data_IF_122909881716
#
_entry.id   IF_122909881716
#
_cell.length_a   1.000
_cell.length_b   1.000
_cell.length_c   1.000
_cell.angle_alpha   90.00
_cell.angle_beta   90.00
_cell.angle_gamma   90.00
#
_symmetry.space_group_name_H-M   'P 1'
#
loop_
_entity.id
_entity.type
_entity.pdbx_description
1 polymer ?
#
# COMPACT_ATOMS: atom_id res chain seq x y z
N UNK A 1 21.66 11.44 23.36
CA UNK A 1 20.85 10.61 24.19
C UNK A 1 20.01 11.47 24.89
N UNK A 2 18.51 10.86 25.10
CA UNK A 2 17.76 11.27 26.06
C UNK A 2 17.66 10.85 27.06
N UNK A 3 17.16 11.62 28.69
CA UNK A 3 16.84 10.81 29.60
C UNK A 3 15.31 9.84 29.49
N UNK A 4 15.41 8.82 29.92
CA UNK A 4 14.39 8.03 30.19
C UNK A 4 13.35 8.28 31.55
N UNK A 5 11.97 8.91 31.52
CA UNK A 5 11.34 9.08 32.40
C UNK A 5 10.21 8.26 32.64
N UNK A 6 9.78 7.42 31.65
CA UNK A 6 8.90 6.29 32.02
C UNK A 6 8.09 5.76 30.54
N UNK A 7 7.62 4.59 30.82
CA UNK A 7 7.56 3.49 30.21
C UNK A 7 6.47 2.90 30.24
N UNK A 8 5.78 2.83 28.59
CA UNK A 8 4.67 2.22 28.63
C UNK A 8 4.26 0.05 29.19
N UNK A 9 3.47 0.35 29.52
CA UNK A 9 2.87 -1.29 30.06
C UNK A 9 3.55 -2.54 29.41
N UNK A 10 2.98 -2.50 28.26
CA UNK A 10 3.57 -3.11 27.19
C UNK A 10 5.31 -3.27 26.60
N UNK A 11 5.52 -2.33 27.05
CA UNK A 11 7.09 -1.61 26.53
C UNK A 11 7.10 -1.55 25.19
N UNK A 12 5.88 -1.18 24.99
CA UNK A 12 5.71 -0.65 23.00
C UNK A 12 6.46 1.19 23.37
N UNK A 13 6.35 1.66 24.09
CA UNK A 13 6.65 3.45 24.07
C UNK A 13 7.63 3.45 25.21
N UNK A 14 8.48 4.66 24.93
CA UNK A 14 9.42 5.21 25.98
C UNK A 14 9.24 6.82 25.98
N UNK A 15 8.95 7.42 27.45
CA UNK A 15 8.19 8.74 27.36
C UNK A 15 10.23 9.34 28.04
N UNK A 16 10.35 10.22 27.53
CA UNK A 16 12.02 10.85 27.14
C UNK A 16 11.89 12.47 27.07
N UNK A 17 12.55 12.66 28.76
CA UNK A 17 12.99 14.13 28.36
C UNK A 17 14.85 14.12 28.13
N UNK A 18 14.67 15.35 27.23
CA UNK A 18 13.62 16.68 26.67
C UNK A 18 14.23 16.96 25.26
N UNK A 19 13.18 16.70 24.25
CA UNK A 19 12.76 17.16 22.60
C UNK A 19 12.82 18.94 22.86
N UNK A 20 13.99 19.89 22.54
CA UNK A 20 13.21 21.07 23.09
C UNK A 20 12.81 21.51 23.80
N UNK A 21 12.96 21.03 25.43
CA UNK A 21 12.50 21.15 26.80
C UNK A 21 11.33 20.57 26.92
N UNK A 22 10.69 19.80 26.15
CA UNK A 22 9.62 18.99 26.00
C UNK A 22 9.69 18.10 26.33
N UNK A 23 9.62 16.88 27.41
CA UNK A 23 8.94 15.66 27.40
C UNK A 23 8.04 14.78 26.50
N UNK A 24 8.54 14.02 25.67
CA UNK A 24 7.87 12.84 24.45
C UNK A 24 7.71 11.59 24.69
N UNK A 25 6.74 10.94 23.87
CA UNK A 25 6.62 9.53 24.00
C UNK A 25 7.22 9.26 22.75
N UNK A 26 8.33 7.92 22.69
CA UNK A 26 8.99 7.55 21.37
C UNK A 26 8.72 5.97 21.37
N UNK A 27 7.98 5.58 20.06
CA UNK A 27 7.76 4.15 19.89
C UNK A 27 9.15 3.19 20.21
N UNK A 28 8.99 2.47 20.35
CA UNK A 28 10.52 2.10 20.97
C UNK A 28 11.28 0.84 19.59
N UNK A 29 10.24 0.91 18.88
CA UNK A 29 10.70 0.11 17.76
C UNK A 29 11.88 1.02 16.70
N UNK A 30 11.71 2.46 17.15
CA UNK A 30 12.34 3.90 16.55
C UNK A 30 13.72 4.72 17.15
N UNK A 31 14.07 3.63 18.35
CA UNK A 31 14.50 4.06 19.12
C UNK A 31 15.32 3.04 20.24
N UNK A 32 16.68 2.70 20.59
CA UNK A 32 17.53 2.18 20.89
C UNK A 32 17.57 2.45 22.34
N UNK A 33 17.34 1.73 23.25
CA UNK A 33 16.93 1.56 24.80
C UNK A 33 18.06 1.31 25.13
N UNK A 34 19.03 1.83 26.43
CA UNK A 34 20.04 1.55 26.94
C UNK A 34 19.76 2.23 28.79
N UNK A 35 19.81 1.50 29.63
CA UNK A 35 19.38 1.51 31.17
C UNK A 35 18.14 1.76 30.96
N UNK A 36 17.31 0.33 31.01
CA UNK A 36 15.65 0.27 31.11
C UNK A 36 15.35 0.04 32.74
N UNK A 37 16.21 -0.26 33.20
CA UNK A 37 16.07 -1.32 34.71
C UNK A 37 15.70 0.37 35.41
N UNK A 38 14.39 -0.38 36.21
CA UNK A 38 14.05 0.89 37.23
C UNK A 38 12.62 1.79 36.67
N UNK A 39 12.88 1.98 35.15
CA UNK A 39 12.11 3.32 34.97
C UNK A 39 10.46 2.82 35.23
N UNK A 40 9.69 4.22 35.84
CA UNK A 40 8.34 3.61 36.26
C UNK A 40 7.58 3.86 34.53
N UNK A 41 6.69 2.68 35.30
CA UNK A 41 5.53 2.54 34.50
C UNK A 41 4.72 3.62 34.39
N UNK A 42 4.04 4.39 33.20
CA UNK A 42 3.03 5.30 33.53
C UNK A 42 1.29 5.21 33.04
N UNK A 43 0.80 5.28 34.12
CA UNK A 43 -0.59 4.92 34.39
C UNK A 43 -1.70 5.45 33.01
N UNK A 44 -0.97 6.41 32.62
CA UNK A 44 -1.82 7.02 31.15
C UNK A 44 -0.70 7.41 30.03
N UNK A 45 -1.08 6.82 28.61
CA UNK A 45 -0.31 7.48 27.58
C UNK A 45 -1.11 7.45 26.56
N UNK A 46 -0.67 8.91 26.72
CA UNK A 46 -1.60 9.97 25.51
C UNK A 46 -1.87 8.78 24.31
N UNK A 47 -3.11 8.72 23.99
CA UNK A 47 -3.37 8.24 22.87
C UNK A 47 -3.01 9.52 21.81
N UNK A 48 -2.40 8.55 20.77
CA UNK A 48 -1.72 9.92 19.73
C UNK A 48 -2.75 10.58 19.00
N UNK A 49 -3.07 12.06 19.19
CA UNK A 49 -4.22 12.87 18.88
C UNK A 49 -3.57 13.07 17.53
N UNK A 50 -4.34 12.69 16.17
CA UNK A 50 -3.89 13.69 14.97
C UNK A 50 -3.65 14.82 14.93
N UNK A 51 -2.43 15.12 14.19
CA UNK A 51 -2.27 16.91 14.49
C UNK A 51 -3.45 17.63 14.00
N UNK A 52 -4.21 18.49 14.92
CA UNK A 52 -4.57 19.43 14.70
C UNK A 52 -4.15 20.29 13.68
N UNK A 53 -4.81 20.68 12.46
CA UNK A 53 -3.84 21.50 11.01
C UNK A 53 -3.74 22.91 11.94
N UNK A 54 -2.96 23.38 11.93
CA UNK A 54 -2.25 24.89 12.17
C UNK A 54 -3.11 26.35 11.56
N UNK A 55 -3.83 26.74 12.00
CA UNK A 55 -4.65 27.86 11.50
C UNK A 55 -3.57 28.60 10.37
N UNK A 56 -3.57 29.09 9.19
CA UNK A 56 -3.20 29.12 8.30
C UNK A 56 -3.29 30.96 8.69
N UNK A 57 -2.47 31.66 8.62
CA UNK A 57 -2.84 33.07 8.37
C UNK A 57 -3.74 34.01 7.28
N UNK A 58 -4.56 34.59 7.53
CA UNK A 58 -5.54 35.20 6.66
C UNK A 58 -4.80 36.25 5.48
N UNK A 59 -4.64 35.91 4.45
CA UNK A 59 -4.63 36.75 3.11
C UNK A 59 -5.22 37.16 2.46
N UNK A 60 -4.68 38.43 2.61
CA UNK A 60 -6.23 39.87 2.11
C UNK A 60 -6.82 39.89 1.16
N UNK A 61 -8.42 39.78 1.20
CA UNK A 61 -8.88 39.37 0.13
C UNK A 61 -8.97 39.85 -1.21
N UNK A 62 -8.33 39.09 -2.31
CA UNK A 62 -8.74 39.67 -3.63
C UNK A 62 -10.21 39.94 -3.89
N UNK A 63 -10.37 40.68 -4.56
CA UNK A 63 -12.15 40.85 -5.16
C UNK A 63 -12.35 39.82 -6.31
N UNK A 64 -13.79 39.28 -5.79
CA UNK A 64 -14.17 38.41 -6.24
C UNK A 64 -13.83 38.16 -7.77
N UNK A 65 -13.25 37.30 -7.98
CA UNK A 65 -13.53 36.38 -9.12
C UNK A 65 -14.76 35.91 -9.14
N UNK A 66 -15.61 35.28 -10.12
CA UNK A 66 -16.23 34.70 -10.68
C UNK A 66 -16.06 33.16 -10.54
N UNK A 67 -17.20 32.48 -9.55
CA UNK A 67 -16.92 30.95 -9.25
C UNK A 67 -17.62 30.29 -10.51
N UNK A 68 -15.49 29.92 -11.12
CA UNK A 68 -15.68 29.20 -11.81
C UNK A 68 -15.94 27.58 -11.21
N UNK A 69 -17.34 27.42 -11.26
CA UNK A 69 -18.21 26.07 -10.90
C UNK A 69 -16.92 24.62 -11.41
N UNK A 70 -15.97 24.62 -10.39
CA UNK A 70 -15.14 23.20 -10.60
C UNK A 70 -15.78 22.45 -9.95
N UNK A 71 -16.64 21.66 -10.72
CA UNK A 71 -17.31 19.95 -10.68
C UNK A 71 -16.38 19.40 -9.76
N UNK A 72 -16.79 19.22 -8.55
CA UNK A 72 -16.01 18.03 -7.83
C UNK A 72 -15.99 16.87 -9.05
N UNK A 73 -15.05 15.88 -8.64
CA UNK A 73 -15.04 14.79 -9.53
C UNK A 73 -15.62 13.97 -9.00
N UNK A 74 -16.83 13.49 -9.91
CA UNK A 74 -17.89 12.91 -10.10
C UNK A 74 -17.51 11.80 -8.92
N UNK A 75 -18.50 11.37 -7.75
CA UNK A 75 -18.12 10.57 -7.10
C UNK A 75 -18.13 9.03 -8.06
N UNK A 76 -17.40 8.41 -7.51
CA UNK A 76 -16.95 7.09 -8.34
C UNK A 76 -18.09 6.47 -8.13
N UNK A 77 -19.03 5.37 -8.75
CA UNK A 77 -20.13 4.10 -8.80
C UNK A 77 -19.60 3.53 -7.19
N UNK A 78 -20.67 3.79 -6.79
CA UNK A 78 -19.86 2.49 -5.01
C UNK A 78 -19.51 0.96 -5.46
N UNK A 79 -18.85 0.51 -5.79
CA UNK A 79 -18.84 -0.37 -6.41
C UNK A 79 -17.96 -1.49 -5.11
N UNK A 80 -18.80 -2.38 -4.42
CA UNK A 80 -18.26 -2.81 -3.25
C UNK A 80 -16.96 -3.68 -3.74
N UNK A 81 -15.42 -3.41 -3.55
CA UNK A 81 -14.53 -4.12 -3.65
C UNK A 81 -14.36 -5.08 -3.58
N UNK A 82 -14.99 -6.35 -2.69
CA UNK A 82 -15.11 -7.60 -2.44
C UNK A 82 -16.06 -8.49 -3.06
N UNK A 83 -17.17 -7.83 -3.62
CA UNK A 83 -18.27 -8.13 -4.49
C UNK A 83 -17.52 -9.62 -5.23
N UNK A 84 -15.82 -9.29 -6.23
CA UNK A 84 -15.46 -10.46 -7.03
C UNK A 84 -14.11 -9.82 -6.28
N UNK A 85 -13.44 -10.71 -7.37
CA UNK A 85 -11.67 -10.72 -6.94
C UNK A 85 -12.02 -9.91 -8.57
N UNK A 86 -12.12 -10.33 -9.56
CA UNK A 86 -12.15 -9.52 -10.53
C UNK A 86 -12.17 -7.77 -10.60
N UNK A 87 -10.84 -6.97 -10.91
CA UNK A 87 -10.83 -5.40 -11.02
C UNK A 87 -12.03 -4.67 -11.54
N UNK A 88 -11.59 -3.33 -11.99
CA UNK A 88 -12.75 -2.23 -12.91
C UNK A 88 -11.60 -1.72 -13.49
N UNK A 89 -11.78 -1.98 -15.05
CA UNK A 89 -11.30 -1.95 -15.87
C UNK A 89 -11.54 -0.32 -16.46
N UNK A 90 -12.36 0.65 -16.14
CA UNK A 90 -13.16 1.99 -16.66
C UNK A 90 -11.91 2.22 -17.95
N UNK A 91 -12.64 2.22 -19.24
CA UNK A 91 -11.74 2.66 -20.18
C UNK A 91 -11.45 4.23 -19.73
N UNK A 92 -12.45 4.74 -19.40
CA UNK A 92 -12.19 6.23 -18.93
C UNK A 92 -11.55 7.35 -18.24
N UNK A 93 -11.21 6.31 -17.03
CA UNK A 93 -10.02 6.46 -15.87
C UNK A 93 -8.72 7.09 -16.64
N UNK A 94 -8.43 8.13 -15.89
CA UNK A 94 -7.08 8.94 -16.05
C UNK A 94 -6.13 8.12 -16.00
N UNK A 95 -5.96 7.53 -14.87
CA UNK A 95 -4.80 6.56 -14.94
C UNK A 95 -5.13 4.83 -15.38
N UNK A 96 -4.58 4.27 -16.59
CA UNK A 96 -5.03 2.70 -16.97
C UNK A 96 -3.76 1.80 -16.34
N UNK A 97 -4.24 0.35 -16.02
CA UNK A 97 -3.46 -0.79 -16.11
C UNK A 97 -2.58 -0.87 -17.21
N UNK A 98 -1.52 -0.68 -17.73
CA UNK A 98 -0.70 -1.22 -18.82
C UNK A 98 0.27 -1.81 -18.55
N UNK A 99 0.28 -2.17 -17.39
CA UNK A 99 1.39 -3.47 -17.22
C UNK A 99 0.75 -4.46 -15.82
N UNK A 100 0.46 -5.68 -15.98
CA UNK A 100 0.36 -6.65 -14.56
C UNK A 100 0.68 -7.99 -15.17
N UNK A 101 1.55 -8.09 -14.39
CA UNK A 101 2.25 -9.57 -14.31
C UNK A 101 2.31 -10.87 -13.12
N UNK A 102 2.27 -11.74 -13.05
CA UNK A 102 2.39 -12.53 -11.90
C UNK A 102 3.73 -12.97 -12.27
N UNK A 103 4.49 -12.70 -11.15
CA UNK A 103 5.77 -13.52 -10.81
C UNK A 103 6.11 -14.48 -10.33
N UNK A 104 5.61 -15.50 -11.65
CA UNK A 104 5.98 -16.81 -11.35
C UNK A 104 6.65 -17.98 -10.71
N UNK A 105 6.82 -18.99 -11.22
CA UNK A 105 7.98 -19.74 -10.79
C UNK A 105 9.24 -19.56 -11.71
N UNK A 106 10.41 -19.61 -11.22
CA UNK A 106 11.48 -18.60 -11.77
C UNK A 106 11.85 -17.08 -11.71
N UNK A 107 10.93 -16.89 -11.12
CA UNK A 107 10.81 -15.14 -11.47
C UNK A 107 10.56 -14.87 -10.36
N UNK A 108 11.33 -13.93 -9.61
CA UNK A 108 11.67 -13.06 -8.96
C UNK A 108 11.74 -14.20 -7.24
N UNK A 109 12.31 -15.36 -7.51
CA UNK A 109 12.14 -16.73 -6.76
C UNK A 109 11.10 -16.90 -6.24
N UNK A 110 9.77 -16.57 -7.00
CA UNK A 110 8.33 -16.78 -6.86
C UNK A 110 8.53 -18.71 -7.60
N UNK A 111 7.23 -18.88 -6.85
CA UNK A 111 6.97 -20.43 -6.99
C UNK A 111 7.96 -21.87 -6.07
N UNK A 112 8.29 -21.16 -5.38
CA UNK A 112 9.32 -21.99 -4.41
C UNK A 112 9.11 -21.64 -3.01
N UNK A 113 9.20 -22.80 -2.20
CA UNK A 113 8.73 -22.94 -0.80
C UNK A 113 9.81 -22.44 0.32
N UNK A 114 10.87 -22.35 -0.13
CA UNK A 114 12.23 -22.14 0.82
C UNK A 114 12.03 -20.48 1.60
N UNK A 115 13.03 -20.43 1.97
CA UNK A 115 13.13 -18.98 2.89
C UNK A 115 13.55 -18.09 1.71
N UNK A 116 13.89 -18.66 0.47
CA UNK A 116 14.73 -17.69 -0.44
C UNK A 116 13.39 -16.70 -1.65
N UNK A 117 12.40 -16.93 -0.89
CA UNK A 117 11.07 -17.35 -1.84
C UNK A 117 10.37 -15.44 -1.38
N UNK A 118 10.26 -14.65 -2.66
CA UNK A 118 10.15 -13.40 -2.53
C UNK A 118 8.16 -13.32 -3.22
N UNK A 119 7.65 -12.47 -2.23
CA UNK A 119 6.32 -11.88 -1.81
C UNK A 119 6.07 -10.63 -2.29
N UNK A 120 6.44 -9.58 -2.99
CA UNK A 120 5.98 -8.40 -3.36
C UNK A 120 5.52 -8.05 -4.52
N UNK A 121 4.49 -6.85 -4.32
CA UNK A 121 4.05 -5.91 -5.38
C UNK A 121 4.36 -5.06 -5.64
N UNK A 122 5.62 -5.13 -6.85
CA UNK A 122 6.32 -3.58 -7.42
C UNK A 122 5.38 -3.36 -8.40
N UNK A 123 5.37 -1.81 -8.21
CA UNK A 123 4.49 -1.05 -8.13
C UNK A 123 4.82 -0.03 -8.97
N UNK A 124 4.69 0.72 -9.80
CA UNK A 124 5.06 1.96 -10.93
C UNK A 124 3.94 2.91 -11.33
N UNK A 125 3.92 3.65 -10.99
CA UNK A 125 2.97 4.77 -11.50
C UNK A 125 3.72 6.02 -13.00
N UNK A 126 3.34 6.18 -13.80
CA UNK A 126 3.63 6.84 -14.79
C UNK A 126 2.70 7.75 -15.20
N UNK A 127 3.01 9.42 -15.65
CA UNK A 127 2.36 10.42 -16.44
C UNK A 127 2.09 9.67 -18.02
N UNK A 128 1.16 10.84 -18.68
CA UNK A 128 0.98 10.26 -20.01
C UNK A 128 2.75 10.37 -20.60
N UNK A 129 3.94 10.61 -20.59
CA UNK A 129 4.86 10.86 -21.17
C UNK A 129 5.71 9.66 -20.68
N UNK A 130 5.27 8.95 -19.98
CA UNK A 130 5.96 7.35 -19.48
C UNK A 130 7.09 7.61 -18.50
N UNK A 131 6.94 8.81 -18.18
CA UNK A 131 7.69 9.11 -16.67
C UNK A 131 7.69 8.60 -15.09
N UNK A 132 7.90 8.31 -14.42
CA UNK A 132 7.67 7.74 -12.91
C UNK A 132 7.04 9.46 -12.69
N UNK A 133 5.72 8.94 -11.55
CA UNK A 133 5.25 10.31 -11.30
C UNK A 133 5.42 9.79 -9.33
N UNK A 134 6.24 10.26 -8.83
CA UNK A 134 6.73 10.62 -7.44
C UNK A 134 5.34 11.12 -6.53
N UNK A 135 5.31 10.62 -5.59
CA UNK A 135 4.20 11.57 -4.53
C UNK A 135 2.65 10.81 -5.07
N UNK A 136 2.31 10.26 -6.20
CA UNK A 136 1.28 9.83 -6.40
C UNK A 136 0.78 8.66 -5.38
N UNK A 137 -0.31 8.78 -4.98
CA UNK A 137 -1.02 8.16 -3.58
C UNK A 137 -1.78 6.42 -4.17
N UNK A 138 -1.49 5.44 -3.91
CA UNK A 138 -1.98 4.06 -4.66
C UNK A 138 -2.70 3.98 -2.96
N UNK A 139 -3.95 3.17 -3.17
CA UNK A 139 -5.03 2.99 -2.48
C UNK A 139 -5.50 1.39 -3.06
N UNK A 140 -4.78 0.69 -1.63
CA UNK A 140 -5.77 -0.64 -1.52
C UNK A 140 -6.83 -0.71 -0.87
N UNK A 141 -7.89 -1.23 -1.62
CA UNK A 141 -9.83 -1.87 -1.56
C UNK A 141 -10.40 -2.38 -0.89
N UNK A 142 -9.01 -3.54 -0.83
CA UNK A 142 -9.12 -4.69 0.27
C UNK A 142 -8.84 -4.76 1.41
N UNK A 143 -8.82 -5.99 2.06
CA UNK A 143 -7.85 -6.57 3.12
C UNK A 143 -8.31 -5.75 4.18
N UNK A 144 -6.58 -5.20 4.68
CA UNK A 144 -6.28 -4.22 5.54
C UNK A 144 -6.51 -3.10 5.24
N UNK A 145 -6.88 -2.74 4.05
CA UNK A 145 -6.88 -1.48 3.72
C UNK A 145 -5.58 -0.32 3.82
N UNK A 146 -5.29 0.29 2.79
CA UNK A 146 -4.11 1.42 3.33
C UNK A 146 -3.92 2.06 2.11
N UNK A 147 -2.44 2.75 2.26
CA UNK A 147 -2.04 3.51 1.09
C UNK A 147 -0.39 3.59 1.04
N UNK A 148 0.05 3.09 -0.19
CA UNK A 148 1.20 3.58 -0.47
C UNK A 148 1.90 4.76 -1.19
N UNK A 149 3.11 5.56 -0.71
CA UNK A 149 3.53 6.48 -1.92
C UNK A 149 4.23 5.96 -2.87
N UNK A 150 4.38 6.39 -3.76
CA UNK A 150 5.15 6.22 -4.93
C UNK A 150 6.86 7.15 -4.90
N UNK A 151 8.21 6.77 -5.19
CA UNK A 151 9.37 7.29 -5.57
C UNK A 151 10.27 6.73 -4.32
N UNK A 152 9.76 5.95 -3.34
CA UNK A 152 10.62 5.43 -2.10
C UNK A 152 11.76 4.33 -3.12
N UNK A 153 11.13 3.91 -3.86
CA UNK A 153 11.60 2.95 -4.99
C UNK A 153 12.43 2.57 -6.00
N UNK A 154 12.59 4.43 -6.26
CA UNK A 154 12.87 5.09 -7.86
C UNK A 154 11.78 5.87 -8.28
N UNK A 155 11.64 6.07 -9.54
CA UNK A 155 11.34 7.26 -10.27
C UNK A 155 9.53 6.72 -10.17
N UNK A 156 8.80 6.94 -9.86
CA UNK A 156 7.13 6.34 -9.60
C UNK A 156 6.97 5.24 -9.49
N UNK A 157 8.18 4.46 -8.46
CA UNK A 157 8.10 3.26 -8.01
C UNK A 157 7.71 2.90 -6.29
N UNK A 158 7.08 1.97 -6.26
CA UNK A 158 7.05 1.40 -4.48
C UNK A 158 6.59 0.29 -4.49
N UNK A 159 6.85 -0.71 -3.39
CA UNK A 159 6.49 -2.48 -2.83
C UNK A 159 5.57 -2.03 -1.86
N UNK A 160 5.13 -2.80 -2.10
CA UNK A 160 4.11 -3.65 -1.18
C UNK A 160 4.31 -5.38 -0.81
N UNK A 161 5.07 -5.49 0.35
CA UNK A 161 5.16 -6.42 0.92
C UNK A 161 3.80 -7.29 1.06
N UNK A 162 3.58 -8.52 0.57
CA UNK A 162 2.24 -9.21 0.45
C UNK A 162 2.10 -10.51 1.68
N UNK A 163 1.36 -10.67 2.89
CA UNK A 163 1.47 -12.10 3.33
C UNK A 163 0.15 -12.47 3.37
N UNK A 164 -0.72 -12.31 3.74
CA UNK A 164 -2.11 -13.23 4.26
C UNK A 164 -3.42 -12.68 3.05
N UNK A 165 -3.59 -11.12 3.32
CA UNK A 165 -4.77 -10.53 2.56
C UNK A 165 -4.00 -9.78 1.32
N UNK A 166 -5.40 -10.02 1.05
CA UNK A 166 -5.77 -9.45 -0.46
C UNK A 166 -5.54 -8.16 -1.07
N UNK A 167 -4.88 -7.87 -2.10
CA UNK A 167 -4.44 -6.40 -2.30
C UNK A 167 -5.34 -6.15 -3.78
N UNK A 168 -6.12 -4.83 -3.94
CA UNK A 168 -6.58 -4.11 -5.14
C UNK A 168 -6.37 -2.47 -5.27
N UNK A 169 -5.39 -2.58 -5.61
CA UNK A 169 -5.03 -1.43 -6.08
C UNK A 169 -5.56 -0.29 -6.99
N UNK A 170 -5.67 1.43 -6.89
CA UNK A 170 -6.05 2.25 -7.76
C UNK A 170 -5.32 3.27 -7.47
N UNK A 171 -4.71 3.92 -8.43
CA UNK A 171 -4.47 5.55 -8.25
C UNK A 171 -5.75 6.59 -7.63
N UNK A 172 -5.52 6.64 -6.35
CA UNK A 172 -6.41 7.89 -5.77
C UNK A 172 -5.42 9.71 -6.10
N UNK A 173 -4.45 9.86 -6.02
CA UNK A 173 -4.17 11.03 -6.32
C UNK A 173 -2.85 11.09 -6.82
N UNK A 174 -2.48 11.76 -7.49
CA UNK A 174 -0.91 12.26 -8.15
C UNK A 174 -0.45 13.93 -7.60
N UNK A 175 0.86 14.40 -8.09
CA UNK A 175 0.58 15.77 -7.41
C UNK A 175 -0.07 16.83 -7.67
N UNK A 176 -0.70 16.15 -8.82
CA UNK A 176 -1.91 17.56 -9.10
C UNK A 176 -3.46 17.45 -8.83
N UNK A 177 -3.24 16.22 -7.86
CA UNK A 177 -4.26 16.37 -6.89
C UNK A 177 -5.41 15.00 -7.23
N UNK A 178 -6.50 14.71 -6.68
CA UNK A 178 -7.81 13.38 -6.87
C UNK A 178 -7.60 13.11 -8.10
N UNK A 179 -7.65 11.96 -8.64
CA UNK A 179 -7.37 11.50 -9.92
C UNK A 179 -8.45 10.38 -9.84
N UNK A 180 -8.94 9.59 -11.33
CA UNK A 180 -9.25 8.73 -11.86
C UNK A 180 -8.66 7.80 -12.05
N UNK A 181 -9.10 6.04 -11.74
CA UNK A 181 -8.23 4.93 -11.91
C UNK A 181 -8.96 3.71 -12.13
N UNK A 182 -8.34 3.03 -13.29
CA UNK A 182 -8.82 1.75 -13.00
C UNK A 182 -8.22 0.81 -11.79
N UNK A 183 -9.11 -0.14 -11.39
CA UNK A 183 -8.87 -1.34 -9.94
C UNK A 183 -8.56 -2.41 -10.35
N UNK A 184 -6.85 -2.83 -10.18
CA UNK A 184 -6.66 -3.98 -10.38
C UNK A 184 -7.62 -5.01 -10.25
N UNK A 185 -7.36 -6.26 -10.80
CA UNK A 185 -7.43 -7.58 -10.13
C UNK A 185 -7.20 -7.77 -8.87
N UNK A 186 -7.94 -8.55 -8.23
CA UNK A 186 -7.70 -8.80 -6.57
C UNK A 186 -5.71 -9.68 -6.74
N UNK A 187 -4.68 -9.02 -6.36
CA UNK A 187 -3.64 -9.58 -5.60
C UNK A 187 -3.36 -10.35 -4.95
N UNK A 188 -2.44 -10.96 -4.21
CA UNK A 188 -1.96 -11.93 -3.32
C UNK A 188 -1.12 -13.11 -3.09
N UNK A 189 -1.48 -13.42 -2.32
CA UNK A 189 -0.49 -14.69 -1.53
C UNK A 189 -1.83 -15.76 -1.89
N UNK A 190 -2.40 -15.40 -1.04
CA UNK A 190 -3.86 -16.70 -0.68
C UNK A 190 -4.90 -16.39 -1.41
N UNK A 191 -5.42 -15.32 -1.48
CA UNK A 191 -7.15 -14.74 -2.15
C UNK A 191 -6.57 -13.99 -3.71
N UNK A 192 -5.70 -14.82 -4.64
CA UNK A 192 -5.29 -13.97 -5.71
C UNK A 192 -6.69 -13.97 -6.84
N UNK A 193 -6.81 -13.64 -7.81
CA UNK A 193 -7.84 -13.51 -9.20
C UNK A 193 -6.83 -14.73 -9.68
N UNK A 194 -7.75 -15.87 -9.28
CA UNK A 194 -7.58 -17.51 -9.60
C UNK A 194 -6.74 -16.88 -11.32
N UNK A 195 -7.76 -16.83 -12.17
CA UNK A 195 -7.74 -16.91 -13.37
C UNK A 195 -5.72 -16.39 -13.71
N UNK A 196 -5.58 -14.89 -13.25
CA UNK A 196 -4.73 -14.82 -13.65
C UNK A 196 -3.15 -15.59 -13.55
N UNK A 197 -3.27 -16.63 -12.22
CA UNK A 197 -2.35 -17.56 -12.10
C UNK A 197 -2.17 -18.75 -12.91
N UNK A 198 -2.94 -18.64 -13.72
CA UNK A 198 -3.44 -20.28 -14.54
C UNK A 198 -2.31 -20.61 -14.93
N UNK A 199 -1.43 -21.56 -14.92
CA UNK A 199 -0.06 -22.14 -15.68
C UNK A 199 1.06 -21.24 -14.66
N UNK A 200 0.74 -20.10 -13.80
CA UNK A 200 2.31 -19.42 -13.40
C UNK A 200 2.77 -20.07 -12.53
N UNK A 201 2.54 -20.56 -11.79
CA UNK A 201 2.89 -20.85 -10.39
C UNK A 201 3.74 -22.71 -10.68
N UNK A 202 3.59 -23.26 -11.43
CA UNK A 202 4.07 -24.40 -12.05
C UNK A 202 3.30 -25.04 -13.05
N UNK A 203 3.66 -26.78 -13.57
CA UNK A 203 2.98 -27.37 -14.47
C UNK A 203 2.25 -28.34 -13.15
N UNK A 204 1.40 -29.06 -13.84
CA UNK A 204 0.95 -30.36 -12.78
C UNK A 204 2.22 -31.62 -12.39
N UNK A 205 3.28 -31.19 -13.07
CA UNK A 205 4.17 -31.99 -12.59
C UNK A 205 5.08 -32.11 -11.45
N UNK A 206 5.05 -30.37 -11.45
CA UNK A 206 5.62 -29.49 -10.20
C UNK A 206 5.15 -29.97 -9.29
N UNK A 207 5.59 -30.57 -7.93
CA UNK A 207 5.10 -30.92 -6.85
C UNK A 207 4.57 -29.85 -6.37
N UNK A 208 4.92 -28.84 -6.07
CA UNK A 208 4.25 -27.23 -5.74
C UNK A 208 3.83 -26.59 -6.40
N UNK A 209 3.11 -27.23 -7.65
CA UNK A 209 2.46 -26.92 -8.75
C UNK A 209 1.16 -26.13 -8.20
N UNK A 210 0.93 -24.80 -7.90
CA UNK A 210 -0.66 -24.08 -7.98
C UNK A 210 -1.10 -23.54 -8.69
N UNK A 211 -2.27 -23.83 -9.24
CA UNK A 211 -3.10 -23.30 -10.39
C UNK A 211 -2.55 -23.94 -11.63
N UNK A 212 -1.75 -25.14 -12.25
CA UNK A 212 -1.35 -25.47 -13.26
C UNK A 212 -2.22 -25.54 -14.14
N UNK A 213 -3.71 -25.54 -13.90
CA UNK A 213 -4.90 -25.00 -15.07
C UNK A 213 -5.99 -24.70 -13.83
N UNK A 214 -6.91 -23.80 -14.29
CA UNK A 214 -8.58 -23.89 -13.55
C UNK A 214 -8.97 -24.61 -12.63
N UNK A 215 -8.92 -26.35 -13.59
CA UNK A 215 -9.56 -27.73 -12.64
C UNK A 215 -8.60 -28.06 -11.78
N UNK A 216 -7.20 -27.89 -11.23
CA UNK A 216 -6.45 -28.17 -10.45
C UNK A 216 -5.75 -27.51 -9.51
N UNK A 217 -5.94 -27.89 -8.59
CA UNK A 217 -5.23 -26.56 -7.30
C UNK A 217 -5.78 -25.64 -7.41
N UNK A 218 -6.86 -24.93 -8.19
CA UNK A 218 -7.02 -23.88 -8.43
C UNK A 218 -8.14 -22.96 -7.64
N UNK A 219 -8.10 -22.97 -6.24
CA UNK A 219 -9.11 -22.65 -5.60
C UNK A 219 -8.45 -22.13 -4.30
N UNK A 220 -9.49 -21.00 -3.81
CA UNK A 220 -8.84 -20.56 -2.60
C UNK A 220 -9.12 -21.12 -1.33
N UNK A 221 -8.15 -20.95 -0.58
CA UNK A 221 -6.92 -20.03 0.06
C UNK A 221 -5.85 -20.93 -1.06
N UNK A 222 -5.20 -20.41 -1.95
CA UNK A 222 -3.84 -20.71 -2.50
C UNK A 222 -2.78 -20.70 -0.89
N UNK A 223 -2.34 -22.06 -1.03
CA UNK A 223 -1.14 -22.06 -0.02
C UNK A 223 -0.04 -22.46 -0.34
N UNK A 224 0.88 -21.88 0.79
CA UNK A 224 2.40 -22.20 0.97
C UNK A 224 3.48 -22.26 -0.66
N UNK A 225 2.66 -20.88 -1.27
CA UNK A 225 3.61 -20.50 -2.66
C UNK A 225 3.76 -19.43 -2.42
N UNK A 226 4.89 -19.05 -2.23
CA UNK A 226 5.28 -17.89 -2.54
C UNK A 226 5.44 -17.22 -4.13
N UNK A 227 4.69 -15.70 -4.25
CA UNK A 227 5.15 -15.17 -5.91
C UNK A 227 4.91 -13.89 -5.63
N UNK A 228 5.18 -13.13 -6.99
CA UNK A 228 5.19 -11.56 -6.77
C UNK A 228 4.63 -11.12 -7.62
N UNK A 229 3.94 -9.94 -7.90
CA UNK A 229 2.90 -9.23 -9.24
C UNK A 229 4.40 -8.00 -9.31
N UNK A 230 4.33 -7.48 -10.09
CA UNK A 230 4.46 -6.36 -10.88
C UNK A 230 3.11 -5.46 -11.62
N UNK A 231 2.79 -4.17 -11.36
CA UNK A 231 1.49 -3.42 -12.12
C UNK A 231 2.16 -2.51 -12.64
N UNK A 232 1.55 -2.08 -13.27
CA UNK A 232 1.96 -0.35 -13.82
C UNK A 232 0.64 0.33 -14.19
N UNK A 233 0.63 1.65 -13.64
CA UNK A 233 -0.73 2.79 -13.84
C UNK A 233 -0.26 3.59 -15.10
N UNK A 234 -0.85 3.93 -15.54
CA UNK A 234 -0.12 5.11 -16.80
C UNK A 234 -1.27 5.98 -16.80
N UNK A 235 -0.95 7.64 -16.85
CA UNK A 235 -1.49 8.26 -17.30
C UNK A 235 -2.09 8.67 -18.50
N UNK A 236 -3.03 8.00 -19.13
CA UNK A 236 -3.33 7.88 -20.53
C UNK A 236 -4.55 9.39 -21.03
N UNK A 237 -5.20 10.03 -19.72
CA UNK A 237 -5.94 11.46 -20.20
C UNK A 237 -5.86 12.28 -19.30
#
# INVERSE_FOLDING_TARGET
>A
SYELLARSADGGWWQVCCFNGQEGWIYGELATVEKADGIAIAEVIPTPVPPTPEPVAAVPTAAPAEEAVVEAPAALPDVDPYASSAGDFNPDAQYQIVHFKVLGLGENNGGIRDSGAQHHIFLTVLDAGGNGVDGAVVENLVGEKGTVVTGDKGPGKAEITMYWEPFKLRVASDPSGPVTSQTSNQMGLAFPHLPDLVGKLGDVNYEYGACPTIDIKCEWPIQAIHFSYEITFQKVK
#
